data_IF_524332369454
#
_entry.id   IF_524332369454
#
_cell.length_a   1.000
_cell.length_b   1.000
_cell.length_c   1.000
_cell.angle_alpha   90.00
_cell.angle_beta   90.00
_cell.angle_gamma   90.00
#
_symmetry.space_group_name_H-M   'P 1'
#
loop_
_entity.id
_entity.type
_entity.pdbx_description
1 polymer ?
#
# COMPACT_ATOMS: atom_id res chain seq x y z
N UNK A 1 -15.83 8.40 5.03
CA UNK A 1 -14.49 7.06 5.60
C UNK A 1 -13.58 7.72 4.69
N UNK A 2 -12.42 7.44 5.22
CA UNK A 2 -10.71 7.31 4.61
C UNK A 2 -10.17 6.18 4.44
N UNK A 3 -9.67 6.05 3.37
CA UNK A 3 -8.91 4.83 2.96
C UNK A 3 -7.71 5.27 2.99
N UNK A 4 -6.66 4.83 3.03
CA UNK A 4 -4.69 5.19 2.36
C UNK A 4 -4.45 3.95 1.90
N UNK A 5 -4.01 4.03 0.69
CA UNK A 5 -2.99 3.25 0.10
C UNK A 5 -1.42 3.82 -0.50
N UNK A 6 -1.11 2.74 0.01
CA UNK A 6 0.42 3.21 0.34
C UNK A 6 0.93 1.75 -0.84
N UNK A 7 1.32 2.29 -1.82
CA UNK A 7 2.27 1.12 -2.47
C UNK A 7 3.94 1.59 -1.99
N UNK A 8 4.52 0.30 -1.53
CA UNK A 8 6.07 0.48 -0.78
C UNK A 8 6.91 -0.23 -1.60
N UNK A 9 7.96 0.57 -1.79
CA UNK A 9 8.97 -0.30 -2.19
C UNK A 9 9.99 -0.77 -0.92
N UNK A 10 11.21 -1.04 -0.37
CA UNK A 10 12.01 -1.53 -0.16
C UNK A 10 12.09 -0.90 1.41
N UNK A 11 11.56 -1.22 2.62
CA UNK A 11 11.43 0.15 3.77
C UNK A 11 12.91 -0.04 4.27
N UNK A 12 13.92 -1.00 4.05
CA UNK A 12 15.27 -0.98 5.16
C UNK A 12 15.49 -0.32 4.45
N UNK A 13 15.68 0.72 2.77
CA UNK A 13 16.41 1.59 2.37
C UNK A 13 16.01 3.35 2.98
N UNK A 14 15.04 3.18 4.10
CA UNK A 14 14.60 4.91 4.19
C UNK A 14 15.12 4.84 5.38
N UNK A 15 15.09 6.25 5.35
CA UNK A 15 15.75 7.23 6.47
C UNK A 15 14.89 7.65 7.60
N UNK A 16 15.16 7.82 8.59
CA UNK A 16 14.11 8.54 9.43
C UNK A 16 14.01 9.96 9.25
N UNK A 17 13.25 10.84 9.19
CA UNK A 17 12.96 11.70 8.51
C UNK A 17 11.99 12.45 9.12
N UNK A 18 11.73 14.07 9.25
CA UNK A 18 10.59 14.59 9.77
C UNK A 18 9.85 14.98 8.24
N UNK A 19 8.70 14.20 8.21
CA UNK A 19 7.55 14.61 7.30
C UNK A 19 6.79 15.84 7.94
N UNK A 20 6.40 16.40 6.98
CA UNK A 20 5.07 17.42 7.29
C UNK A 20 4.16 17.53 6.29
N UNK A 21 2.89 17.59 6.40
CA UNK A 21 1.51 18.50 5.92
C UNK A 21 0.91 19.44 6.39
N UNK A 22 0.61 20.13 6.31
CA UNK A 22 0.20 21.50 6.49
C UNK A 22 1.49 22.08 7.26
N UNK A 23 0.27 22.41 8.76
CA UNK A 23 0.73 22.77 9.97
C UNK A 23 1.26 20.99 11.13
N UNK A 24 1.25 20.24 10.40
CA UNK A 24 1.57 19.31 11.21
C UNK A 24 2.99 18.64 10.72
N UNK A 25 3.98 18.18 11.67
CA UNK A 25 5.24 17.62 11.17
C UNK A 25 5.54 16.56 12.08
N UNK A 26 5.69 15.60 11.87
CA UNK A 26 6.09 13.46 12.67
C UNK A 26 7.61 13.37 11.63
N UNK A 27 7.98 13.20 12.84
CA UNK A 27 9.22 12.03 12.37
C UNK A 27 8.72 10.57 12.13
N UNK A 28 9.54 9.92 10.97
CA UNK A 28 9.51 8.62 10.76
C UNK A 28 10.71 7.96 9.71
N UNK A 29 10.24 6.94 9.75
CA UNK A 29 10.76 5.93 8.67
C UNK A 29 9.53 6.33 7.18
N UNK A 30 8.19 6.62 7.82
CA UNK A 30 7.47 6.71 6.48
C UNK A 30 6.62 7.83 6.72
N UNK A 31 6.28 8.38 5.50
CA UNK A 31 5.19 9.09 5.94
C UNK A 31 3.38 8.45 6.53
N UNK A 32 3.75 7.21 6.55
CA UNK A 32 2.59 6.32 7.50
C UNK A 32 2.38 7.07 8.74
N UNK A 33 3.15 7.33 9.56
CA UNK A 33 3.59 8.38 10.67
C UNK A 33 2.78 9.46 10.91
N UNK A 34 2.93 10.28 9.76
CA UNK A 34 1.93 11.38 9.65
C UNK A 34 0.89 10.93 9.21
N UNK A 35 0.16 10.06 8.35
CA UNK A 35 -0.90 9.40 7.96
C UNK A 35 -1.73 9.27 9.22
N UNK A 36 -0.87 8.82 10.43
CA UNK A 36 -1.74 8.05 11.26
C UNK A 36 -2.25 8.95 12.53
N UNK A 37 -0.81 10.09 12.72
CA UNK A 37 -1.24 11.32 14.07
C UNK A 37 -2.05 12.31 13.43
N UNK A 38 -2.15 12.82 12.39
CA UNK A 38 -2.95 13.80 11.57
C UNK A 38 -4.03 13.41 11.79
N UNK A 39 -4.87 14.58 12.94
CA UNK A 39 -6.20 13.87 12.75
C UNK A 39 -7.09 14.24 11.31
N UNK A 40 -6.50 15.60 10.89
CA UNK A 40 -6.97 15.84 8.88
C UNK A 40 -7.01 14.65 8.59
N UNK A 41 -6.35 13.93 8.36
CA UNK A 41 -6.14 13.02 7.22
C UNK A 41 -5.94 12.01 7.64
N UNK A 42 -6.51 11.54 9.17
CA UNK A 42 -6.28 10.23 9.74
C UNK A 42 -7.22 8.77 8.95
N UNK A 43 -6.88 8.16 8.24
CA UNK A 43 -7.57 7.48 7.52
C UNK A 43 -8.10 6.01 8.43
N UNK A 44 -9.63 5.31 8.15
CA UNK A 44 -10.08 4.24 8.62
C UNK A 44 -9.39 3.16 8.32
N UNK A 45 -9.39 2.70 7.09
CA UNK A 45 -8.46 1.44 6.62
C UNK A 45 -7.34 1.92 6.14
N UNK A 46 -6.21 1.30 6.45
CA UNK A 46 -4.56 1.28 4.97
C UNK A 46 -4.63 0.26 4.36
N UNK A 47 -4.51 0.61 3.42
CA UNK A 47 -3.88 -0.79 2.74
C UNK A 47 -2.81 -0.58 2.24
N UNK A 48 -1.44 -1.19 2.65
CA UNK A 48 -0.10 -1.35 1.73
C UNK A 48 0.43 -2.46 1.25
N UNK A 49 0.64 -1.74 0.12
CA UNK A 49 1.01 -2.45 -1.13
C UNK A 49 2.39 -3.17 -1.07
N UNK A 50 2.69 -3.89 -1.28
CA UNK A 50 4.42 -4.32 -1.64
C UNK A 50 4.08 -5.45 -2.88
N UNK A 51 5.35 -5.69 -3.44
CA UNK A 51 5.93 -6.75 -4.38
C UNK A 51 6.69 -7.53 -3.28
N UNK A 52 6.65 -8.92 -4.21
CA UNK A 52 7.36 -9.91 -3.88
C UNK A 52 8.64 -10.02 -3.94
N UNK A 53 8.89 -9.49 -4.81
CA UNK A 53 10.39 -9.23 -5.05
C UNK A 53 11.87 -8.31 -3.80
N UNK A 54 10.69 -8.09 -2.60
CA UNK A 54 11.46 -7.73 -1.24
C UNK A 54 12.15 -8.99 -0.35
N UNK A 55 11.63 -10.04 -1.01
CA UNK A 55 12.08 -11.46 -0.34
C UNK A 55 13.53 -11.58 -0.89
N UNK A 56 14.70 -11.49 -0.21
CA UNK A 56 16.34 -11.37 -0.41
C UNK A 56 16.54 -13.08 -0.03
N UNK A 57 15.95 -13.69 0.22
CA UNK A 57 16.38 -15.11 0.44
C UNK A 57 16.52 -15.69 -0.65
N UNK A 58 16.79 -16.86 -0.79
CA UNK A 58 16.97 -18.34 -1.80
C UNK A 58 16.09 -19.32 -1.61
N UNK A 59 16.33 -19.44 -0.40
CA UNK A 59 15.58 -20.61 0.46
C UNK A 59 13.91 -20.27 0.37
N UNK A 60 13.23 -21.02 -0.36
CA UNK A 60 12.06 -20.53 0.35
C UNK A 60 10.96 -22.39 -0.24
N UNK A 61 10.09 -22.48 0.75
CA UNK A 61 9.60 -23.40 0.30
C UNK A 61 8.44 -23.33 -0.06
N UNK A 62 7.80 -22.58 -0.39
CA UNK A 62 6.52 -22.55 -1.77
C UNK A 62 6.60 -20.74 -1.84
N UNK A 63 5.56 -20.51 -2.80
CA UNK A 63 4.86 -18.90 -2.31
C UNK A 63 4.47 -18.31 -1.85
N UNK A 64 3.48 -18.77 -0.89
CA UNK A 64 3.11 -18.72 0.17
C UNK A 64 3.72 -18.28 1.35
N UNK A 65 5.08 -19.05 1.86
CA UNK A 65 5.68 -18.79 2.50
C UNK A 65 6.71 -17.20 2.00
N UNK A 66 7.24 -17.43 1.49
CA UNK A 66 7.78 -16.51 0.25
C UNK A 66 6.87 -14.76 0.79
N UNK A 67 5.43 -15.05 0.67
CA UNK A 67 4.57 -13.65 0.57
C UNK A 67 4.21 -13.53 2.01
N UNK A 68 4.57 -14.22 3.13
CA UNK A 68 4.78 -14.73 4.48
C UNK A 68 5.93 -13.43 5.26
N UNK A 69 6.81 -14.18 4.83
CA UNK A 69 8.02 -13.31 5.04
C UNK A 69 8.54 -11.98 4.40
N UNK A 70 8.01 -11.40 3.20
CA UNK A 70 7.88 -10.18 2.54
C UNK A 70 6.95 -9.71 3.82
N UNK A 71 5.91 -9.90 4.22
CA UNK A 71 4.75 -9.22 4.79
C UNK A 71 5.39 -8.99 6.15
N UNK A 72 5.94 -9.83 6.47
CA UNK A 72 6.43 -9.67 8.31
C UNK A 72 7.69 -8.88 8.05
N UNK A 73 8.80 -8.71 7.13
CA UNK A 73 9.67 -7.78 6.82
C UNK A 73 9.06 -6.64 6.89
N UNK A 74 7.83 -6.26 6.07
CA UNK A 74 7.29 -4.99 6.40
C UNK A 74 6.81 -4.08 7.42
N UNK A 75 5.88 -5.21 8.37
CA UNK A 75 4.78 -5.21 9.31
C UNK A 75 6.05 -4.46 10.45
N UNK A 76 7.85 -4.68 10.67
CA UNK A 76 8.50 -4.27 11.35
C UNK A 76 9.00 -3.34 10.99
N UNK A 77 8.58 -2.10 10.07
CA UNK A 77 8.42 -0.53 9.71
C UNK A 77 7.26 0.01 9.87
N UNK A 78 6.01 -0.32 10.21
CA UNK A 78 4.99 -0.22 10.39
C UNK A 78 4.68 1.12 11.44
N UNK A 79 5.91 1.12 12.35
CA UNK A 79 5.84 2.13 13.64
C UNK A 79 4.83 2.28 14.14
N UNK A 80 3.48 2.17 14.14
CA UNK A 80 2.43 2.60 14.48
C UNK A 80 1.61 1.83 15.36
N UNK A 81 0.39 2.60 16.30
CA UNK A 81 -0.33 1.58 17.10
C UNK A 81 -1.15 0.24 16.37
N UNK A 82 -1.22 -0.83 17.16
CA UNK A 82 -2.40 -2.37 16.53
C UNK A 82 -3.28 -1.71 16.53
N UNK A 83 -4.02 -0.55 16.63
CA UNK A 83 -5.09 -0.31 17.00
C UNK A 83 -6.08 0.37 15.62
N UNK A 84 -4.84 0.21 14.66
CA UNK A 84 -5.26 0.81 13.40
C UNK A 84 -5.80 -0.57 12.18
N UNK A 85 -6.71 -0.25 11.64
CA UNK A 85 -6.93 -1.70 10.68
C UNK A 85 -5.81 -1.30 9.34
N UNK A 86 -4.50 -2.25 9.25
CA UNK A 86 -3.65 -2.17 8.34
C UNK A 86 -3.73 -3.79 7.51
N UNK A 87 -3.92 -3.33 6.27
CA UNK A 87 -3.88 -4.77 5.64
C UNK A 87 -2.67 -4.67 4.71
N UNK A 88 -1.75 -5.53 5.07
CA UNK A 88 -0.94 -5.49 3.82
C UNK A 88 -0.73 -6.98 2.96
N UNK A 89 -0.79 -6.67 1.55
CA UNK A 89 -1.33 -7.04 0.40
C UNK A 89 0.19 -7.29 -0.49
N UNK A 90 0.74 -8.70 -0.51
CA UNK A 90 2.07 -9.03 -1.33
C UNK A 90 1.89 -9.11 -2.71
N UNK A 91 2.19 -8.45 -3.91
CA UNK A 91 2.29 -8.67 -5.01
C UNK A 91 2.89 -8.78 -6.10
N UNK A 92 2.63 -9.74 -7.19
CA UNK A 92 4.17 -10.59 -7.82
C UNK A 92 4.46 -9.36 -8.53
N UNK A 93 5.81 -9.13 -8.18
CA UNK A 93 7.07 -8.12 -8.63
C UNK A 93 7.52 -8.79 -9.74
N UNK A 94 8.62 -7.44 -10.94
CA UNK A 94 8.88 -8.08 -12.01
C UNK A 94 10.70 -7.16 -11.70
N UNK A 95 11.30 -8.31 -11.21
CA UNK A 95 13.10 -7.93 -10.87
C UNK A 95 13.78 -8.99 -11.22
N UNK A 96 15.11 -8.88 -11.63
CA UNK A 96 16.10 -9.68 -11.65
C UNK A 96 17.50 -9.20 -10.85
N UNK A 97 17.89 -9.77 -9.60
CA UNK A 97 18.88 -9.66 -8.37
C UNK A 97 19.80 -10.81 -8.50
N UNK A 98 21.08 -10.58 -8.46
CA UNK A 98 21.91 -10.96 -8.35
C UNK A 98 22.64 -11.10 -6.74
N UNK A 99 22.52 -12.10 -6.01
CA UNK A 99 23.30 -11.88 -4.59
C UNK A 99 24.53 -13.27 -4.70
N UNK A 100 25.69 -12.83 -4.35
CA UNK A 100 27.00 -13.59 -5.07
C UNK A 100 26.80 -14.03 -6.36
N UNK A 101 26.99 -15.33 -6.20
CA UNK A 101 27.01 -16.00 -7.36
C UNK A 101 25.55 -16.78 -7.87
N UNK A 102 24.72 -16.26 -7.21
CA UNK A 102 23.38 -16.69 -7.49
C UNK A 102 22.18 -15.60 -8.28
N UNK A 103 21.64 -15.75 -9.53
CA UNK A 103 20.61 -15.17 -9.76
C UNK A 103 19.23 -15.46 -9.26
N UNK A 104 18.42 -14.48 -9.10
CA UNK A 104 17.15 -14.83 -8.71
C UNK A 104 16.22 -13.51 -9.83
N UNK A 105 15.35 -14.16 -10.13
CA UNK A 105 14.70 -13.95 -11.24
C UNK A 105 12.83 -13.56 -10.68
N UNK A 106 11.86 -12.93 -10.59
CA UNK A 106 10.90 -12.59 -10.46
C UNK A 106 10.21 -12.35 -11.70
N UNK A 107 9.65 -13.06 -12.19
CA UNK A 107 8.85 -12.88 -13.43
C UNK A 107 7.35 -12.79 -12.85
N UNK A 108 6.82 -11.84 -13.05
CA UNK A 108 5.21 -11.59 -13.64
C UNK A 108 4.02 -11.01 -14.76
N UNK A 109 3.15 -10.94 -15.05
CA UNK A 109 2.16 -10.09 -15.72
C UNK A 109 2.38 -8.78 -14.92
N UNK A 110 2.69 -7.44 -15.40
CA UNK A 110 2.02 -5.82 -14.78
C UNK A 110 0.60 -6.29 -14.64
N UNK A 111 0.20 -6.87 -15.83
CA UNK A 111 -1.57 -6.51 -15.45
C UNK A 111 -2.21 -7.72 -14.90
N UNK A 112 -1.58 -8.95 -14.50
CA UNK A 112 -1.97 -9.32 -13.26
C UNK A 112 -1.74 -9.03 -11.85
N UNK A 113 -0.38 -7.70 -11.86
CA UNK A 113 -0.90 -7.05 -10.72
C UNK A 113 -1.19 -6.07 -10.52
N UNK A 114 -2.03 -5.45 -11.38
CA UNK A 114 -3.06 -4.02 -11.20
C UNK A 114 -4.49 -4.69 -11.44
N UNK A 115 -4.39 -6.07 -11.90
CA UNK A 115 -6.36 -6.97 -11.58
C UNK A 115 -5.78 -6.98 -10.13
N UNK A 116 -5.24 -7.59 -9.90
CA UNK A 116 -5.18 -8.05 -8.07
C UNK A 116 -5.12 -6.81 -7.43
N UNK A 117 -4.42 -5.69 -7.61
CA UNK A 117 -4.18 -4.28 -7.06
C UNK A 117 -5.71 -3.62 -7.14
N UNK A 118 -6.29 -3.63 -8.40
CA UNK A 118 -7.96 -3.11 -8.33
C UNK A 118 -8.78 -3.99 -7.39
N UNK A 119 -9.05 -5.20 -7.92
CA UNK A 119 -9.72 -6.28 -6.75
C UNK A 119 -9.62 -6.04 -5.53
N UNK A 120 -8.13 -6.16 -5.25
CA UNK A 120 -8.29 -5.61 -3.80
C UNK A 120 -8.37 -4.39 -3.13
N UNK A 121 -8.53 -3.34 -4.06
CA UNK A 121 -8.31 -2.04 -3.31
C UNK A 121 -10.46 -1.87 -3.06
N UNK A 122 -10.82 -2.44 -4.59
CA UNK A 122 -12.14 -2.27 -4.59
C UNK A 122 -13.18 -3.60 -3.28
N UNK A 123 -12.85 -4.92 -3.24
CA UNK A 123 -13.12 -5.41 -2.00
C UNK A 123 -12.95 -5.16 -0.89
N UNK A 124 -11.48 -4.62 -0.39
CA UNK A 124 -11.76 -4.38 0.95
C UNK A 124 -12.12 -2.66 1.39
N UNK A 125 -12.61 -1.57 0.77
CA UNK A 125 -12.98 -0.82 0.18
C UNK A 125 -14.94 -1.35 0.17
N UNK A 126 -15.43 -1.62 -0.05
CA UNK A 126 -16.53 -1.81 -0.43
C UNK A 126 -16.73 -3.20 0.74
N UNK A 127 -16.11 -4.07 1.55
CA UNK A 127 -16.56 -4.25 3.12
C UNK A 127 -16.71 -3.20 4.07
N UNK A 128 -15.71 -2.75 4.05
CA UNK A 128 -15.90 -0.94 5.04
C UNK A 128 -17.47 -0.39 4.55
N UNK A 129 -17.24 0.17 3.50
CA UNK A 129 -18.55 0.73 3.09
C UNK A 129 -20.26 0.02 3.88
N UNK A 130 -19.94 -1.25 3.28
CA UNK A 130 -21.00 -2.11 3.82
C UNK A 130 -21.35 -2.13 5.62
N UNK A 131 -19.81 -1.86 6.14
CA UNK A 131 -19.86 -2.20 7.43
C UNK A 131 -20.68 -0.28 8.29
N UNK A 132 -20.40 1.04 6.99
CA UNK A 132 -20.60 1.77 7.55
C UNK A 132 -22.02 2.81 6.44
N UNK A 133 -23.20 2.44 6.30
CA UNK A 133 -23.90 2.33 5.30
C UNK A 133 -24.32 4.10 5.17
N UNK A 134 -24.21 4.52 6.25
CA UNK A 134 -24.84 5.76 6.27
C UNK A 134 -23.53 6.76 5.92
N UNK A 135 -22.31 6.43 5.58
CA UNK A 135 -21.09 6.87 5.64
C UNK A 135 -21.02 7.67 4.02
N UNK A 136 -22.05 8.75 3.63
CA UNK A 136 -21.98 8.64 2.14
C UNK A 136 -20.88 9.50 1.67
N UNK A 137 -19.42 9.79 1.97
CA UNK A 137 -18.44 10.37 1.28
C UNK A 137 -17.35 9.10 1.60
N UNK A 138 -16.65 9.01 0.43
CA UNK A 138 -15.21 8.47 0.56
C UNK A 138 -14.01 8.97 0.09
N UNK A 139 -13.03 9.39 0.94
CA UNK A 139 -12.14 10.00 0.76
C UNK A 139 -10.98 9.01 0.00
N UNK A 140 -9.98 8.04 -0.86
CA UNK A 140 -9.08 7.74 -0.87
C UNK A 140 -7.83 8.48 -1.06
N UNK A 141 -6.96 7.98 -0.26
CA UNK A 141 -5.85 9.07 -0.03
C UNK A 141 -4.79 7.75 -0.66
N UNK A 142 -3.99 8.44 -1.60
CA UNK A 142 -2.94 7.58 -2.30
C UNK A 142 -1.50 8.16 -2.26
N UNK A 143 -0.99 7.80 -1.35
CA UNK A 143 0.10 8.02 -0.80
C UNK A 143 1.38 7.40 -1.91
N UNK A 144 2.49 7.94 -2.58
CA UNK A 144 3.18 7.47 -3.95
C UNK A 144 4.55 7.74 -3.43
N UNK A 145 4.70 8.45 -2.25
CA UNK A 145 6.16 8.66 -1.83
C UNK A 145 7.31 7.74 -1.60
N UNK A 146 6.68 6.14 -1.42
CA UNK A 146 8.04 5.11 -0.97
C UNK A 146 7.35 4.07 -2.15
N UNK A 147 6.50 4.69 -3.16
CA UNK A 147 6.32 3.27 -4.38
C UNK A 147 7.84 4.07 -4.90
N UNK A 148 7.75 2.45 -6.18
CA UNK A 148 8.63 1.87 -6.67
C UNK A 148 8.52 1.69 -8.26
N UNK A 149 8.88 2.96 -9.30
CA UNK A 149 8.96 2.52 -10.66
C UNK A 149 7.52 2.30 -11.30
N UNK A 150 7.22 1.44 -12.18
CA UNK A 150 5.98 0.72 -12.46
C UNK A 150 4.50 0.59 -11.48
N UNK A 151 5.13 0.20 -10.46
CA UNK A 151 4.29 -0.20 -9.32
C UNK A 151 3.32 0.84 -8.80
N UNK A 152 3.86 1.71 -8.81
CA UNK A 152 3.41 3.03 -8.66
C UNK A 152 2.16 3.84 -9.60
N UNK A 153 2.62 3.51 -10.63
CA UNK A 153 2.00 3.74 -11.89
C UNK A 153 0.43 2.84 -11.71
N UNK A 154 1.19 1.43 -11.56
CA UNK A 154 -0.20 0.49 -11.74
C UNK A 154 -0.85 0.89 -10.16
N UNK A 155 -0.76 1.03 -9.17
CA UNK A 155 -1.14 0.91 -7.84
C UNK A 155 -2.32 2.39 -8.21
N UNK A 156 -2.04 3.33 -8.65
CA UNK A 156 -2.63 4.91 -9.34
C UNK A 156 -3.75 3.99 -10.14
N UNK A 157 -3.61 3.57 -11.13
CA UNK A 157 -4.56 3.42 -11.79
C UNK A 157 -5.49 2.43 -11.55
N UNK A 158 -4.95 1.26 -10.90
CA UNK A 158 -6.17 0.45 -9.98
C UNK A 158 -6.83 0.98 -9.14
N UNK A 159 -6.27 1.45 -8.86
CA UNK A 159 -7.17 3.29 -7.50
C UNK A 159 -7.95 3.65 -8.12
N UNK A 160 -7.48 4.66 -9.16
CA UNK A 160 -8.86 5.32 -9.80
C UNK A 160 -10.09 4.44 -10.49
N UNK A 161 -9.81 3.32 -10.79
CA UNK A 161 -11.03 2.19 -11.71
C UNK A 161 -11.35 2.13 -9.51
N UNK A 162 -10.89 1.43 -9.29
CA UNK A 162 -11.46 0.98 -8.15
C UNK A 162 -12.48 2.07 -7.59
N UNK A 163 -11.67 3.73 -7.60
CA UNK A 163 -12.60 4.73 -7.04
C UNK A 163 -14.41 4.72 -7.89
N UNK A 164 -13.82 4.53 -9.46
CA UNK A 164 -15.12 4.93 -10.47
C UNK A 164 -16.46 3.78 -9.85
N UNK A 165 -15.50 2.42 -9.77
CA UNK A 165 -16.75 1.28 -9.73
C UNK A 165 -17.55 1.67 -7.89
N UNK A 166 -16.94 2.43 -7.25
CA UNK A 166 -17.08 2.39 -6.01
C UNK A 166 -18.17 3.82 -5.95
N UNK A 167 -17.76 4.81 -6.97
CA UNK A 167 -18.67 6.18 -6.99
C UNK A 167 -20.36 5.37 -7.50
N UNK A 168 -20.34 4.34 -8.27
CA UNK A 168 -21.72 3.56 -8.42
C UNK A 168 -22.30 2.98 -7.27
N UNK A 169 -21.91 2.85 -5.89
CA UNK A 169 -23.04 2.96 -5.10
C UNK A 169 -23.32 3.88 -4.01
N UNK A 170 -23.64 5.28 -4.88
CA UNK A 170 -24.08 5.90 -4.52
C UNK A 170 -23.15 6.74 -3.62
N UNK A 171 -22.17 6.72 -3.44
CA UNK A 171 -21.18 7.42 -2.55
C UNK A 171 -20.45 8.89 -3.52
N UNK A 172 -20.01 9.41 -2.49
CA UNK A 172 -19.80 11.03 -3.02
C UNK A 172 -17.81 10.31 -2.59
N UNK A 173 -16.84 10.18 -3.83
CA UNK A 173 -15.56 9.93 -3.64
C UNK A 173 -14.70 10.73 -4.85
N UNK A 174 -13.79 11.07 -3.88
CA UNK A 174 -12.74 11.84 -3.73
C UNK A 174 -11.55 10.73 -3.88
N UNK A 175 -10.53 11.06 -4.66
CA UNK A 175 -9.06 10.49 -4.76
C UNK A 175 -8.20 11.80 -4.56
N UNK A 176 -7.27 11.62 -3.73
CA UNK A 176 -5.90 12.84 -3.14
C UNK A 176 -5.26 11.98 -3.33
N UNK A 177 -3.97 12.58 -3.75
CA UNK A 177 -2.39 11.88 -4.27
C UNK A 177 -1.67 12.57 -3.83
N UNK A 178 -0.76 12.14 -2.82
CA UNK A 178 0.09 12.89 -2.07
C UNK A 178 1.37 11.63 -3.09
N UNK A 179 2.63 12.73 -1.98
CA UNK A 179 4.32 12.65 -2.66
C UNK A 179 5.12 13.69 -1.92
N UNK A 180 6.03 12.84 -1.47
CA UNK A 180 6.62 13.51 -0.71
C UNK A 180 8.24 14.08 -1.31
#
# INVERSE_FOLDING_TARGET
MRVAILPWGDPEGWKYVEYCFKNECVEGFSTLSLLTSSPEIRPNLILIYVLDTLYNNVEHTNYEDLTSRVRDKVKKYLCVSEELDIKIEVLPGIMKKRKKELEIIFRANPNDTRLKLLHNTYLRILEKINAEPENNTLEILVDTTHGVNYFTILTREAVLEASAMLATHGKNVKVLVFNS
#
